data_IF_869190507190
#
_entry.id   IF_869190507190
#
_cell.length_a   1.000
_cell.length_b   1.000
_cell.length_c   1.000
_cell.angle_alpha   90.00
_cell.angle_beta   90.00
_cell.angle_gamma   90.00
#
_symmetry.space_group_name_H-M   'P 1'
#
loop_
_entity.id
_entity.type
_entity.pdbx_description
1 polymer ?
#
# COMPACT_ATOMS: atom_id res chain seq x y z
N UNK A 1 -6.51 -12.76 -2.24
CA UNK A 1 -6.18 -11.25 -2.71
C UNK A 1 -4.66 -11.07 -2.43
N UNK A 2 -3.88 -11.03 -3.74
CA UNK A 2 -2.53 -10.69 -3.80
C UNK A 2 -1.83 -9.70 -3.27
N UNK A 3 -1.18 -8.82 -2.20
CA UNK A 3 -0.81 -7.98 -1.77
C UNK A 3 0.13 -7.64 -3.12
N UNK A 4 -0.19 -7.45 -4.34
CA UNK A 4 -0.08 -6.48 -5.38
C UNK A 4 0.53 -5.58 -5.31
N UNK A 5 1.45 -4.61 -5.46
CA UNK A 5 1.51 -3.17 -5.64
C UNK A 5 0.49 -2.47 -6.25
N UNK A 6 -0.44 -2.66 -7.12
CA UNK A 6 -1.98 -2.09 -7.25
C UNK A 6 -2.60 -2.04 -6.09
N UNK A 7 -2.53 -3.45 -5.17
CA UNK A 7 -3.46 -3.41 -4.30
C UNK A 7 -3.11 -2.78 -3.16
N UNK A 8 -1.88 -2.69 -3.12
CA UNK A 8 -1.09 -2.00 -1.44
C UNK A 8 -1.49 -0.22 -1.89
N UNK A 9 -0.96 -0.16 -2.87
CA UNK A 9 -1.11 1.50 -3.57
C UNK A 9 -2.83 1.82 -3.09
N UNK A 10 -3.78 1.10 -3.54
CA UNK A 10 -5.22 1.58 -3.49
C UNK A 10 -5.69 1.07 -1.84
N UNK A 11 -5.21 0.34 -0.61
CA UNK A 11 -5.44 0.46 0.60
C UNK A 11 -4.59 1.50 1.34
N UNK A 12 -3.97 1.75 0.97
CA UNK A 12 -2.65 2.91 1.40
C UNK A 12 -3.50 4.16 0.94
N UNK A 13 -4.03 4.57 -0.45
CA UNK A 13 -4.44 6.06 -0.99
C UNK A 13 -6.34 5.95 -0.56
N UNK A 14 -6.91 4.76 -0.21
CA UNK A 14 -8.56 4.91 -0.15
C UNK A 14 -8.98 4.11 0.75
N UNK A 15 -8.04 3.32 1.95
CA UNK A 15 -7.92 2.47 2.80
C UNK A 15 -9.40 1.47 1.93
N UNK A 16 -9.42 0.72 3.20
CA UNK A 16 -10.14 -0.31 3.12
C UNK A 16 -11.28 -0.89 4.70
N UNK A 17 -12.57 -0.84 4.19
CA UNK A 17 -13.51 -0.98 5.75
C UNK A 17 -12.87 -0.23 6.82
N UNK A 18 -13.05 -0.94 7.72
CA UNK A 18 -12.09 -0.31 9.10
C UNK A 18 -10.64 1.04 8.93
N UNK A 19 -9.88 0.07 7.81
CA UNK A 19 -8.81 1.01 7.70
C UNK A 19 -8.94 2.51 6.78
N UNK A 20 -8.59 3.49 7.54
CA UNK A 20 -8.29 4.33 7.11
C UNK A 20 -6.94 4.79 5.86
N UNK A 21 -7.09 5.78 5.05
CA UNK A 21 -6.38 5.99 4.09
C UNK A 21 -5.17 6.80 4.70
N UNK A 22 -3.88 6.64 4.19
CA UNK A 22 -2.86 7.72 3.96
C UNK A 22 -2.82 8.59 3.33
N UNK A 23 -2.28 9.93 3.76
CA UNK A 23 -2.25 10.91 3.16
C UNK A 23 -0.71 11.40 2.21
N UNK A 24 -0.61 12.22 1.18
CA UNK A 24 0.58 11.91 0.09
C UNK A 24 1.93 12.48 1.51
N UNK A 25 1.68 13.01 2.59
CA UNK A 25 2.31 14.02 3.71
C UNK A 25 2.71 12.69 4.72
N UNK A 26 1.96 11.80 4.57
CA UNK A 26 2.36 10.65 5.91
C UNK A 26 2.94 9.37 4.85
N UNK A 27 2.74 9.22 3.46
CA UNK A 27 3.50 8.46 3.08
C UNK A 27 3.51 8.30 1.59
N UNK A 28 4.41 8.79 1.01
CA UNK A 28 5.28 9.76 -0.01
C UNK A 28 4.88 8.92 -1.64
N UNK A 29 4.90 9.23 -2.77
CA UNK A 29 4.74 8.13 -3.47
C UNK A 29 6.04 7.42 -3.73
N UNK A 30 7.02 7.43 -3.36
CA UNK A 30 8.67 6.91 -3.46
C UNK A 30 8.17 5.65 -2.23
N UNK A 31 7.75 5.94 -1.18
CA UNK A 31 7.73 5.23 0.33
C UNK A 31 6.63 4.08 0.28
N UNK A 32 5.22 4.30 -0.81
CA UNK A 32 4.77 3.86 -1.14
C UNK A 32 5.25 2.69 -2.59
N UNK A 33 6.22 2.64 -3.32
CA UNK A 33 6.60 1.76 -3.98
C UNK A 33 7.83 0.78 -3.05
N UNK A 34 8.19 1.13 -2.26
CA UNK A 34 9.15 0.56 -1.37
C UNK A 34 8.15 -0.37 -0.63
N UNK A 35 6.92 -0.08 0.18
CA UNK A 35 5.97 -0.44 0.77
C UNK A 35 5.65 -1.83 0.10
N UNK A 36 4.94 -1.50 -1.42
CA UNK A 36 4.68 -2.47 -2.28
C UNK A 36 5.24 -3.52 -2.53
N UNK A 37 6.75 -3.22 -2.68
CA UNK A 37 7.79 -4.10 -3.24
C UNK A 37 8.40 -5.28 -1.89
N UNK A 38 8.40 -4.34 -0.40
CA UNK A 38 8.28 -5.26 0.79
C UNK A 38 7.28 -6.27 1.27
N UNK A 39 6.29 -5.61 0.89
CA UNK A 39 5.03 -6.61 1.05
C UNK A 39 4.40 -7.21 -0.04
N UNK A 40 5.08 -7.65 -1.24
CA UNK A 40 4.85 -8.32 -2.23
C UNK A 40 5.74 -9.88 -2.17
N UNK A 41 6.97 -9.36 -1.93
CA UNK A 41 8.33 -10.23 -1.43
C UNK A 41 8.19 -11.26 -0.56
N UNK A 42 7.51 -11.02 0.69
CA UNK A 42 7.01 -11.98 1.64
C UNK A 42 5.72 -12.83 1.29
N UNK A 43 4.96 -12.29 0.22
CA UNK A 43 3.87 -13.32 -0.19
C UNK A 43 4.08 -14.66 -0.99
N UNK A 44 4.51 -15.58 -0.28
CA UNK A 44 4.12 -17.29 -1.11
C UNK A 44 3.05 -17.66 -0.93
#
# INVERSE_FOLDING_TARGET
MDLSADVVSAFVRYGKHSMPFFRKTEISDEELKYLGAYLSRNYK
#
